data_IF_756829417241
#
_entry.id   IF_756829417241
#
_cell.length_a   1.000
_cell.length_b   1.000
_cell.length_c   1.000
_cell.angle_alpha   90.00
_cell.angle_beta   90.00
_cell.angle_gamma   90.00
#
_symmetry.space_group_name_H-M   'P 1'
#
loop_
_entity.id
_entity.type
_entity.pdbx_description
1 polymer ?
#
# COMPACT_ATOMS: atom_id res chain seq x y z
N UNK A 1 -13.11 -40.99 -9.41
CA UNK A 1 -12.90 -41.70 -8.22
C UNK A 1 -11.14 -41.23 -7.70
N UNK A 2 -11.18 -40.46 -6.90
CA UNK A 2 -9.96 -40.22 -6.39
C UNK A 2 -9.57 -40.80 -5.01
N UNK A 3 -8.31 -41.42 -5.01
CA UNK A 3 -8.29 -41.62 -3.19
C UNK A 3 -7.99 -40.04 -2.59
N UNK A 4 -8.49 -40.07 -1.23
CA UNK A 4 -8.03 -39.13 -0.32
C UNK A 4 -7.20 -39.65 0.48
N UNK A 5 -6.27 -39.88 0.61
CA UNK A 5 -5.55 -40.24 1.74
C UNK A 5 -5.48 -38.90 2.46
N UNK A 6 -6.06 -38.98 3.72
CA UNK A 6 -5.80 -38.28 5.07
C UNK A 6 -4.96 -38.64 5.74
N UNK A 7 -3.64 -37.58 5.16
CA UNK A 7 -2.26 -37.34 5.44
C UNK A 7 -2.27 -36.84 6.98
N UNK A 8 -1.82 -37.44 8.07
CA UNK A 8 -1.62 -37.44 9.73
C UNK A 8 -0.90 -36.13 10.00
N UNK A 9 -0.33 -35.41 9.24
CA UNK A 9 0.16 -34.00 9.23
C UNK A 9 -1.17 -33.30 9.85
N UNK A 10 -2.05 -33.02 8.97
CA UNK A 10 -3.03 -32.15 8.55
C UNK A 10 -4.14 -32.27 10.29
N UNK A 11 -4.75 -33.11 10.59
CA UNK A 11 -4.73 -33.71 12.40
C UNK A 11 -4.08 -32.77 13.20
N UNK A 12 -2.79 -32.43 13.00
CA UNK A 12 -1.85 -32.09 14.14
C UNK A 12 -1.39 -30.44 14.22
N UNK A 13 -1.80 -29.99 12.73
CA UNK A 13 -1.81 -28.66 12.57
C UNK A 13 -3.26 -27.80 12.72
N UNK A 14 -4.62 -29.16 13.21
CA UNK A 14 -5.72 -28.18 13.39
C UNK A 14 -6.09 -26.98 12.05
N UNK A 15 -5.55 -27.69 10.47
CA UNK A 15 -5.49 -26.98 9.33
C UNK A 15 -6.81 -26.96 8.44
N UNK A 16 -7.70 -26.08 8.48
CA UNK A 16 -9.00 -26.10 7.61
C UNK A 16 -8.70 -25.42 6.56
N UNK A 17 -9.27 -26.44 5.34
CA UNK A 17 -9.40 -26.24 4.08
C UNK A 17 -10.84 -25.63 3.39
N UNK A 18 -10.65 -24.20 2.94
CA UNK A 18 -11.86 -23.62 2.85
C UNK A 18 -12.38 -23.59 1.11
N UNK A 19 -13.00 -24.28 0.74
CA UNK A 19 -13.18 -23.73 -0.97
C UNK A 19 -14.15 -22.07 -1.49
N UNK A 20 -13.66 -21.38 -1.75
CA UNK A 20 -14.00 -20.30 -2.32
C UNK A 20 -14.87 -20.21 -3.50
N UNK A 21 -16.32 -19.85 -3.52
CA UNK A 21 -17.39 -19.69 -4.32
C UNK A 21 -17.79 -18.33 -4.83
N UNK A 22 -18.19 -18.18 -5.94
CA UNK A 22 -18.82 -16.49 -6.23
C UNK A 22 -20.28 -16.48 -5.67
N UNK A 23 -21.15 -17.65 -5.30
CA UNK A 23 -22.42 -17.73 -5.01
C UNK A 23 -22.16 -18.32 -4.29
N UNK A 24 -24.05 -18.87 -3.59
CA UNK A 24 -24.34 -20.37 -3.06
C UNK A 24 -25.16 -21.16 -3.78
N UNK A 25 -25.36 -20.85 -5.25
CA UNK A 25 -25.52 -21.37 -6.01
C UNK A 25 -25.17 -22.53 -7.17
N UNK A 26 -26.07 -23.66 -7.75
CA UNK A 26 -25.61 -24.27 -8.63
C UNK A 26 -24.58 -24.52 -9.42
N UNK A 27 -24.71 -23.23 -9.89
CA UNK A 27 -23.92 -22.83 -11.06
C UNK A 27 -22.75 -21.93 -10.65
N UNK A 28 -22.16 -22.70 -9.50
CA UNK A 28 -21.09 -21.19 -8.53
C UNK A 28 -19.74 -22.05 -9.02
N UNK A 29 -19.28 -20.80 -9.52
CA UNK A 29 -17.70 -21.01 -9.68
C UNK A 29 -17.07 -21.28 -8.52
N UNK A 30 -15.91 -21.98 -8.57
CA UNK A 30 -14.70 -22.00 -7.68
C UNK A 30 -14.15 -20.63 -7.87
N UNK A 31 -13.48 -20.12 -6.92
CA UNK A 31 -13.06 -18.59 -7.31
C UNK A 31 -11.34 -18.66 -6.36
N UNK A 32 -11.47 -19.87 -5.07
CA UNK A 32 -10.31 -19.30 -4.66
C UNK A 32 -10.42 -20.94 -3.65
N UNK A 33 -9.01 -20.73 -2.93
CA UNK A 33 -8.98 -21.91 -1.67
C UNK A 33 -8.21 -20.85 -0.80
N UNK A 34 -8.62 -21.19 0.59
CA UNK A 34 -8.85 -19.99 1.78
C UNK A 34 -7.56 -21.18 2.93
N UNK A 35 -6.86 -21.01 3.28
CA UNK A 35 -6.48 -22.09 4.42
C UNK A 35 -6.38 -21.05 5.68
N UNK A 36 -6.72 -22.15 7.14
CA UNK A 36 -6.90 -21.38 8.43
C UNK A 36 -6.33 -22.56 9.36
N UNK A 37 -5.58 -21.23 9.90
CA UNK A 37 -4.94 -22.37 11.01
C UNK A 37 -4.79 -21.58 12.42
N UNK A 38 -4.75 -21.83 13.67
CA UNK A 38 -5.01 -21.68 14.89
C UNK A 38 -3.51 -20.87 15.22
N UNK A 39 -3.70 -19.81 16.32
CA UNK A 39 -2.53 -18.70 16.33
C UNK A 39 -1.34 -19.50 16.58
N UNK A 40 -1.58 -20.30 17.37
CA UNK A 40 -0.29 -21.18 17.74
C UNK A 40 0.62 -21.75 16.92
N UNK A 41 -0.09 -21.46 15.75
CA UNK A 41 0.59 -22.38 14.15
C UNK A 41 1.15 -21.47 13.84
N UNK A 42 0.47 -20.18 13.69
CA UNK A 42 0.66 -18.79 12.78
C UNK A 42 1.59 -18.57 13.38
N UNK A 43 1.97 -18.60 15.08
CA UNK A 43 3.61 -17.93 15.38
C UNK A 43 4.17 -18.44 14.92
N UNK A 44 4.02 -20.00 14.77
CA UNK A 44 6.11 -20.78 14.40
C UNK A 44 6.30 -20.13 12.79
N UNK A 45 5.50 -20.03 12.18
CA UNK A 45 5.58 -19.04 10.14
C UNK A 45 6.90 -18.07 10.33
N UNK A 46 7.83 -18.56 9.61
CA UNK A 46 8.48 -17.10 9.59
C UNK A 46 7.90 -15.85 9.00
N UNK A 47 8.64 -14.79 9.85
CA UNK A 47 7.78 -13.82 9.48
C UNK A 47 7.34 -12.95 7.90
N UNK A 48 7.88 -13.26 7.02
CA UNK A 48 7.56 -13.08 6.04
C UNK A 48 6.40 -13.91 5.25
N UNK A 49 6.58 -15.16 5.70
CA UNK A 49 4.94 -15.97 5.95
C UNK A 49 4.05 -15.33 6.40
N UNK A 50 4.20 -14.98 7.54
CA UNK A 50 3.42 -14.45 8.59
C UNK A 50 2.74 -13.08 8.06
N UNK A 51 3.02 -12.50 6.88
CA UNK A 51 2.83 -11.58 6.70
C UNK A 51 1.78 -11.66 5.34
N UNK A 52 1.85 -13.15 4.97
CA UNK A 52 0.60 -13.36 3.99
C UNK A 52 -0.88 -13.74 4.60
N UNK A 53 -0.69 -13.70 5.58
CA UNK A 53 -1.84 -14.01 6.62
C UNK A 53 -2.51 -13.20 7.17
N UNK A 54 -4.03 -13.05 7.24
CA UNK A 54 -4.55 -12.13 7.84
C UNK A 54 -5.53 -12.73 9.24
N UNK A 55 -6.14 -12.38 9.84
CA UNK A 55 -6.68 -12.31 11.30
C UNK A 55 -8.90 -12.09 10.85
N UNK A 56 -9.30 -13.08 11.38
CA UNK A 56 -10.54 -13.11 11.18
C UNK A 56 -11.25 -12.18 12.35
N UNK A 57 -10.40 -11.54 13.44
CA UNK A 57 -11.21 -10.95 14.37
C UNK A 57 -12.32 -9.86 13.92
N UNK A 58 -11.92 -8.99 12.91
CA UNK A 58 -12.97 -7.54 12.40
C UNK A 58 -13.71 -8.47 11.47
N UNK A 59 -13.83 -9.57 10.55
CA UNK A 59 -14.49 -10.33 9.96
C UNK A 59 -15.97 -10.74 10.77
N UNK A 60 -15.49 -11.21 11.91
CA UNK A 60 -16.23 -12.25 12.95
C UNK A 60 -16.91 -10.75 13.90
N UNK A 61 -16.25 -10.15 14.22
CA UNK A 61 -16.72 -9.21 15.30
C UNK A 61 -17.41 -8.21 14.74
N UNK A 62 -17.81 -7.41 13.27
CA UNK A 62 -18.12 -6.78 12.85
C UNK A 62 -19.32 -7.46 12.21
N UNK A 63 -20.12 -9.20 12.80
CA UNK A 63 -20.72 -9.25 11.87
C UNK A 63 -21.68 -9.63 10.26
N UNK A 64 -20.31 -9.15 9.81
CA UNK A 64 -19.90 -9.36 8.38
C UNK A 64 -19.63 -10.89 7.47
N UNK A 65 -19.08 -11.64 8.59
CA UNK A 65 -19.10 -13.47 8.10
C UNK A 65 -20.06 -13.54 9.10
N UNK A 66 -20.60 -14.34 8.41
CA UNK A 66 -22.04 -15.02 8.37
C UNK A 66 -21.95 -16.26 7.93
N UNK A 67 -22.50 -17.37 9.03
CA UNK A 67 -22.78 -18.24 8.13
C UNK A 67 -24.26 -18.52 7.34
N UNK A 68 -24.36 -18.92 6.55
CA UNK A 68 -26.15 -19.56 5.84
C UNK A 68 -26.72 -20.24 6.40
N UNK A 69 -27.97 -19.79 7.44
CA UNK A 69 -29.29 -20.86 7.95
C UNK A 69 -29.77 -21.78 7.19
N UNK A 70 -29.41 -22.90 7.64
CA UNK A 70 -30.82 -24.15 7.36
C UNK A 70 -32.08 -23.90 7.63
N UNK A 71 -32.32 -24.25 6.44
CA UNK A 71 -34.01 -24.01 7.07
C UNK A 71 -34.35 -24.70 7.70
N UNK A 72 -34.09 -25.58 8.06
CA UNK A 72 -34.47 -26.33 9.30
C UNK A 72 -34.87 -25.98 11.00
N UNK A 73 -33.90 -24.81 10.64
CA UNK A 73 -33.31 -23.98 12.35
C UNK A 73 -34.96 -22.88 12.02
N UNK A 74 -34.96 -22.47 13.39
CA UNK A 74 -35.36 -20.95 13.98
C UNK A 74 -34.10 -19.93 13.85
N UNK A 75 -34.44 -18.44 13.83
CA UNK A 75 -32.75 -17.20 13.87
C UNK A 75 -32.28 -17.51 15.17
N UNK A 76 -33.53 -17.57 16.27
CA UNK A 76 -32.34 -17.64 17.42
C UNK A 76 -31.70 -18.35 17.96
N UNK A 77 -32.33 -19.67 18.00
CA UNK A 77 -31.39 -21.07 18.20
C UNK A 77 -30.04 -20.78 16.62
N UNK A 78 -30.15 -20.30 15.65
CA UNK A 78 -29.30 -20.53 14.75
C UNK A 78 -28.25 -19.29 15.37
N UNK A 79 -28.43 -18.40 15.43
CA UNK A 79 -27.78 -17.39 16.06
C UNK A 79 -26.91 -17.97 17.27
N UNK A 80 -27.25 -18.47 18.25
CA UNK A 80 -26.73 -18.92 19.19
C UNK A 80 -25.47 -19.73 18.53
N UNK A 81 -25.89 -20.67 18.05
CA UNK A 81 -25.23 -21.90 17.25
C UNK A 81 -23.71 -20.84 16.67
N UNK A 82 -24.38 -20.06 15.21
CA UNK A 82 -23.25 -19.69 14.67
C UNK A 82 -22.55 -18.75 15.55
N UNK A 83 -22.83 -18.45 16.48
CA UNK A 83 -22.50 -17.85 17.80
C UNK A 83 -20.66 -18.22 17.85
N UNK A 84 -21.32 -19.62 18.41
CA UNK A 84 -20.21 -20.46 18.53
C UNK A 84 -18.82 -21.06 18.00
N UNK A 85 -19.24 -20.89 17.04
CA UNK A 85 -18.93 -21.35 15.41
C UNK A 85 -18.19 -20.08 15.37
N UNK A 86 -18.40 -19.27 15.48
CA UNK A 86 -17.56 -17.73 14.88
C UNK A 86 -16.42 -17.52 16.45
N UNK A 87 -16.64 -17.95 17.84
CA UNK A 87 -15.57 -18.07 19.19
C UNK A 87 -14.57 -18.54 17.99
N UNK A 88 -14.51 -20.05 17.48
CA UNK A 88 -13.50 -20.55 17.14
C UNK A 88 -12.95 -19.79 16.13
N UNK A 89 -13.90 -19.38 15.02
CA UNK A 89 -13.05 -18.86 13.59
C UNK A 89 -12.17 -17.50 13.78
N UNK A 90 -12.55 -16.63 14.86
CA UNK A 90 -12.26 -15.62 15.79
C UNK A 90 -10.89 -15.84 16.01
N UNK A 91 -10.25 -16.93 16.36
CA UNK A 91 -8.97 -17.53 16.49
C UNK A 91 -8.20 -17.80 15.49
N UNK A 92 -8.46 -17.80 14.45
CA UNK A 92 -8.08 -18.45 12.92
C UNK A 92 -7.62 -17.51 12.47
N UNK A 93 -5.92 -17.74 11.90
CA UNK A 93 -5.21 -16.71 10.52
C UNK A 93 -5.69 -17.10 9.58
N UNK A 94 -6.17 -16.54 8.58
CA UNK A 94 -6.57 -17.23 7.45
C UNK A 94 -5.49 -16.74 6.03
N UNK A 95 -5.13 -17.36 5.35
CA UNK A 95 -4.60 -17.40 3.84
C UNK A 95 -4.91 -17.49 2.97
N UNK A 96 -5.66 -16.69 2.26
CA UNK A 96 -6.84 -16.88 0.48
C UNK A 96 -6.06 -16.67 -0.76
N UNK A 97 -5.92 -17.46 -1.46
CA UNK A 97 -5.46 -17.26 -2.99
C UNK A 97 -6.70 -17.21 -3.89
N UNK A 98 -7.29 -16.28 -4.27
CA UNK A 98 -8.39 -16.05 -5.46
C UNK A 98 -7.74 -16.25 -6.66
N UNK A 99 -8.30 -17.53 -7.16
CA UNK A 99 -7.58 -17.36 -9.11
C UNK A 99 -8.62 -17.34 -9.72
N UNK A 100 -9.69 -16.32 -9.72
CA UNK A 100 -10.52 -15.99 -10.62
C UNK A 100 -11.07 -14.89 -9.90
N UNK A 101 -10.86 -13.63 -11.04
CA UNK A 101 -12.13 -12.22 -10.69
C UNK A 101 -13.09 -12.02 -10.96
N UNK A 102 -14.41 -13.00 -10.76
CA UNK A 102 -15.34 -12.65 -11.16
C UNK A 102 -16.31 -11.01 -11.15
N UNK A 103 -15.66 -10.39 -10.27
CA UNK A 103 -16.07 -9.44 -10.01
C UNK A 103 -15.50 -8.01 -11.12
N UNK A 104 -14.64 -8.79 -11.90
CA UNK A 104 -13.80 -7.75 -13.19
C UNK A 104 -14.71 -8.16 -14.38
N UNK A 105 -15.55 -8.82 -14.44
CA UNK A 105 -16.50 -9.29 -15.71
C UNK A 105 -15.90 -11.09 -16.19
N UNK A 106 -15.07 -11.41 -15.67
CA UNK A 106 -14.27 -12.36 -16.47
C UNK A 106 -14.91 -13.35 -16.85
N UNK A 107 -15.35 -14.42 -17.90
CA UNK A 107 -15.44 -15.38 -18.28
C UNK A 107 -14.75 -16.78 -18.03
N UNK A 108 -13.23 -16.45 -17.47
CA UNK A 108 -12.82 -17.56 -17.28
C UNK A 108 -11.46 -16.53 -16.21
N UNK A 109 -10.92 -17.94 -15.60
CA UNK A 109 -10.22 -17.83 -14.63
C UNK A 109 -8.62 -17.21 -15.33
N UNK A 110 -8.43 -15.83 -15.78
CA UNK A 110 -7.36 -15.17 -16.45
C UNK A 110 -6.25 -14.50 -15.80
N UNK A 111 -5.04 -14.47 -16.06
CA UNK A 111 -3.93 -14.08 -14.76
C UNK A 111 -3.48 -14.91 -14.12
N UNK A 112 -2.42 -14.60 -13.57
CA UNK A 112 -2.32 -15.15 -11.66
C UNK A 112 -3.31 -15.37 -10.75
N UNK A 113 -2.83 -16.41 -10.11
CA UNK A 113 -3.51 -15.84 -8.80
C UNK A 113 -3.26 -15.27 -7.72
N UNK A 114 -4.14 -13.90 -7.27
CA UNK A 114 -3.78 -13.09 -6.12
C UNK A 114 -4.35 -13.58 -4.65
N UNK A 115 -3.21 -13.37 -3.94
CA UNK A 115 -3.54 -13.35 -2.21
C UNK A 115 -4.42 -12.17 -1.52
N UNK A 116 -5.22 -12.98 -1.12
CA UNK A 116 -6.44 -11.60 -0.53
C UNK A 116 -6.11 -11.74 0.93
N UNK A 117 -6.39 -10.10 1.01
CA UNK A 117 -6.45 -9.90 2.58
C UNK A 117 -8.30 -9.63 2.73
N UNK A 118 -8.02 -9.45 3.94
CA UNK A 118 -9.51 -9.14 4.71
C UNK A 118 -9.33 -7.85 5.42
N UNK A 119 -10.51 -7.33 5.43
CA UNK A 119 -11.02 -6.51 6.43
C UNK A 119 -10.41 -6.20 7.98
N UNK A 120 -10.00 -5.24 8.40
CA UNK A 120 -9.57 -5.22 9.79
C UNK A 120 -10.08 -3.96 10.33
N UNK A 121 -10.74 -3.09 9.80
CA UNK A 121 -11.86 -1.71 10.23
C UNK A 121 -12.36 -1.69 9.36
N UNK A 122 -13.87 -0.91 9.69
CA UNK A 122 -14.71 -0.19 8.99
C UNK A 122 -14.80 0.93 8.20
N UNK A 123 -13.64 1.53 8.65
CA UNK A 123 -13.10 2.75 8.16
C UNK A 123 -12.30 2.71 6.18
N UNK A 124 -11.90 1.32 6.59
CA UNK A 124 -11.52 0.70 5.17
C UNK A 124 -12.49 0.17 4.13
N UNK A 125 -13.99 0.60 4.87
CA UNK A 125 -14.97 0.06 3.92
C UNK A 125 -16.25 0.91 4.14
N UNK A 126 -16.52 1.94 3.89
CA UNK A 126 -17.25 2.95 4.81
C UNK A 126 -18.73 2.82 3.94
N UNK A 127 -18.98 2.13 2.57
CA UNK A 127 -19.91 1.93 2.44
C UNK A 127 -20.44 -0.12 2.51
N UNK A 128 -19.71 -0.71 3.85
CA UNK A 128 -20.16 -1.83 3.89
C UNK A 128 -21.67 -2.54 4.16
N UNK A 129 -22.29 -1.68 4.89
CA UNK A 129 -23.57 -1.82 4.78
C UNK A 129 -24.42 -1.66 4.07
N UNK A 130 -24.25 -1.13 2.71
CA UNK A 130 -24.58 -0.89 1.56
C UNK A 130 -24.47 -2.34 0.39
N UNK A 131 -22.91 -2.83 0.42
CA UNK A 131 -22.42 -3.61 -0.18
C UNK A 131 -23.15 -5.14 -0.01
N UNK A 132 -23.38 -5.04 2.13
CA UNK A 132 -23.63 -6.57 2.42
C UNK A 132 -25.04 -6.00 2.41
N UNK A 133 -26.16 -5.41 1.96
CA UNK A 133 -27.29 -5.07 1.85
C UNK A 133 -28.21 -6.89 0.94
N UNK A 134 -27.77 -6.90 0.14
CA UNK A 134 -28.27 -8.21 -0.95
C UNK A 134 -27.99 -8.80 -0.24
N UNK A 135 -27.20 -9.29 0.20
CA UNK A 135 -26.75 -11.18 1.34
C UNK A 135 -27.55 -10.96 2.07
N UNK A 136 -27.89 -9.48 2.97
CA UNK A 136 -28.57 -9.82 4.30
C UNK A 136 -30.63 -9.91 4.23
N UNK A 137 -30.71 -9.69 3.04
CA UNK A 137 -32.30 -9.61 2.28
C UNK A 137 -32.06 -10.81 1.75
N UNK A 138 -31.09 -11.51 1.42
CA UNK A 138 -31.14 -13.08 0.58
C UNK A 138 -31.06 -14.20 1.61
N UNK A 139 -30.27 -13.93 2.75
CA UNK A 139 -30.00 -15.03 3.97
C UNK A 139 -30.91 -14.46 5.17
N UNK A 140 -31.86 -13.37 5.08
CA UNK A 140 -32.57 -12.88 6.07
C UNK A 140 -31.79 -12.57 7.33
N UNK A 141 -30.82 -12.08 7.54
CA UNK A 141 -29.83 -11.86 8.30
C UNK A 141 -29.74 -10.24 8.52
N UNK A 142 -29.40 -9.95 9.83
CA UNK A 142 -29.21 -8.33 10.02
C UNK A 142 -27.72 -8.54 10.67
N UNK A 143 -26.71 -7.96 9.60
CA UNK A 143 -25.54 -7.95 10.16
C UNK A 143 -24.88 -7.17 11.74
N UNK A 144 -25.81 -6.20 11.47
CA UNK A 144 -25.68 -5.22 12.55
C UNK A 144 -25.84 -5.86 14.27
N UNK A 145 -27.11 -6.60 13.92
CA UNK A 145 -27.62 -7.42 14.96
C UNK A 145 -26.38 -8.80 15.38
N UNK A 146 -26.11 -9.49 14.40
CA UNK A 146 -24.61 -10.17 14.43
C UNK A 146 -23.68 -10.02 15.43
N UNK A 147 -23.05 -8.63 15.01
CA UNK A 147 -22.14 -8.08 15.71
C UNK A 147 -22.50 -7.66 17.06
N UNK A 148 -23.32 -7.06 17.10
CA UNK A 148 -24.14 -6.89 19.18
C UNK A 148 -24.07 -8.46 19.85
N UNK A 149 -24.71 -9.24 19.40
CA UNK A 149 -24.84 -10.55 19.82
C UNK A 149 -23.57 -11.19 19.99
N UNK A 150 -22.53 -11.36 18.94
CA UNK A 150 -21.06 -11.73 18.98
C UNK A 150 -20.03 -10.93 20.33
N UNK A 151 -20.43 -9.99 20.17
CA UNK A 151 -19.98 -8.43 21.34
C UNK A 151 -21.01 -9.19 23.11
N UNK A 152 -21.95 -9.18 22.82
CA UNK A 152 -22.67 -9.71 24.06
C UNK A 152 -22.30 -10.97 24.72
N UNK A 153 -21.70 -12.16 23.45
CA UNK A 153 -21.52 -13.25 23.62
C UNK A 153 -19.87 -13.55 24.04
N UNK A 154 -19.03 -11.89 24.05
CA UNK A 154 -17.69 -11.91 24.19
C UNK A 154 -16.60 -13.00 23.08
N UNK A 155 -17.53 -12.73 21.69
CA UNK A 155 -16.45 -13.51 20.85
C UNK A 155 -15.75 -12.49 20.57
N UNK A 156 -14.11 -12.78 20.90
CA UNK A 156 -13.21 -12.00 20.60
C UNK A 156 -12.21 -13.16 20.23
N UNK A 157 -10.94 -12.57 19.40
CA UNK A 157 -10.06 -13.56 18.84
C UNK A 157 -8.77 -13.26 20.31
N UNK A 158 -7.60 -14.08 19.82
CA UNK A 158 -6.59 -14.23 20.95
C UNK A 158 -5.81 -12.63 21.00
N UNK A 159 -6.22 -11.70 19.91
CA UNK A 159 -5.58 -10.46 19.57
C UNK A 159 -4.81 -10.79 17.98
N UNK A 160 -4.72 -9.41 17.31
CA UNK A 160 -4.39 -9.84 16.05
C UNK A 160 -2.73 -9.66 16.47
N UNK A 161 -1.70 -10.21 15.45
CA UNK A 161 -0.07 -10.36 15.60
C UNK A 161 0.26 -9.51 14.37
N UNK A 162 1.69 -8.74 15.29
CA UNK A 162 1.65 -7.35 13.98
C UNK A 162 2.13 -7.63 12.95
N UNK A 163 2.88 -8.99 12.24
CA UNK A 163 3.22 -9.38 11.12
C UNK A 163 1.66 -9.36 10.26
N UNK A 164 0.53 -9.74 11.18
CA UNK A 164 -0.27 -10.31 10.65
C UNK A 164 -1.15 -9.13 9.12
N UNK A 165 -2.10 -8.72 8.61
CA UNK A 165 -2.90 -7.70 7.82
C UNK A 165 -1.68 -6.55 7.48
N UNK A 166 -1.03 -7.12 6.62
CA UNK A 166 0.73 -6.82 6.41
C UNK A 166 0.33 -4.88 5.27
N UNK A 167 -0.65 -5.88 4.59
CA UNK A 167 -1.16 -5.13 3.06
C UNK A 167 -1.76 -4.03 3.67
N UNK A 168 -2.35 -3.82 4.39
CA UNK A 168 -3.13 -2.27 5.05
C UNK A 168 -2.34 -1.95 5.55
N UNK A 169 -1.00 -2.31 6.73
CA UNK A 169 0.12 -0.95 6.49
C UNK A 169 1.29 -0.82 5.89
N UNK A 170 1.50 -1.26 4.82
CA UNK A 170 1.82 -1.01 3.34
C UNK A 170 1.24 0.06 2.74
N UNK A 171 0.13 -0.07 2.90
CA UNK A 171 -0.77 0.54 1.73
C UNK A 171 -0.44 2.08 2.92
N UNK A 172 -0.96 2.38 4.17
CA UNK A 172 -0.85 3.04 5.10
C UNK A 172 0.61 3.63 4.63
N UNK A 173 1.46 3.01 4.82
CA UNK A 173 3.37 3.46 4.69
C UNK A 173 3.62 4.55 3.82
N UNK A 174 3.14 3.48 2.21
CA UNK A 174 3.11 4.44 0.70
C UNK A 174 2.20 5.61 1.08
N UNK A 175 0.78 5.48 1.55
CA UNK A 175 0.34 6.98 1.51
C UNK A 175 0.90 7.81 1.92
N UNK A 176 1.37 7.81 3.56
CA UNK A 176 2.21 8.96 4.74
C UNK A 176 3.34 8.86 3.49
N UNK A 177 4.22 8.24 3.16
CA UNK A 177 4.98 8.55 2.34
C UNK A 177 5.13 9.61 1.14
N UNK A 178 4.29 9.41 0.76
CA UNK A 178 3.27 9.98 -0.62
C UNK A 178 2.86 11.72 -0.11
N UNK A 179 2.35 11.71 1.08
CA UNK A 179 1.87 13.08 1.86
C UNK A 179 2.88 13.74 2.37
N UNK A 180 4.19 13.34 2.36
CA UNK A 180 5.51 13.71 3.09
C UNK A 180 6.76 14.28 1.66
N UNK A 181 6.40 13.45 0.62
CA UNK A 181 7.13 13.92 -0.51
C UNK A 181 5.86 15.74 -1.01
N UNK A 182 4.47 15.06 -1.17
CA UNK A 182 3.86 16.30 -1.40
C UNK A 182 4.05 17.60 -0.03
N UNK A 183 4.44 17.38 1.15
CA UNK A 183 4.73 18.94 1.60
C UNK A 183 6.10 18.91 1.52
N UNK A 184 7.13 18.26 1.14
CA UNK A 184 7.99 18.91 0.98
C UNK A 184 8.19 19.42 -0.52
N UNK A 185 7.52 19.15 -1.65
CA UNK A 185 7.73 19.46 -2.82
C UNK A 185 7.25 21.12 -2.63
N UNK A 186 5.45 21.13 -1.84
CA UNK A 186 5.24 22.28 -1.54
C UNK A 186 6.65 23.24 -0.88
N UNK A 187 6.61 22.93 0.02
CA UNK A 187 7.78 24.01 0.53
C UNK A 187 8.97 24.46 -0.09
N UNK A 188 9.44 23.37 -1.12
CA UNK A 188 10.97 23.49 -1.99
C UNK A 188 9.82 24.57 -2.92
N UNK A 189 9.02 24.41 -3.82
CA UNK A 189 8.31 25.46 -4.57
C UNK A 189 8.41 26.39 -4.09
N UNK A 190 7.66 26.84 -3.06
CA UNK A 190 7.68 28.01 -2.17
C UNK A 190 8.58 29.05 -2.38
N UNK A 191 9.81 27.84 -1.46
CA UNK A 191 11.50 28.31 -1.60
C UNK A 191 11.82 29.08 -2.78
N UNK A 192 11.32 28.37 -3.90
CA UNK A 192 11.97 28.51 -5.33
C UNK A 192 11.38 29.83 -6.17
N UNK A 193 10.04 29.66 -5.53
CA UNK A 193 9.17 30.93 -6.19
C UNK A 193 9.69 32.27 -5.49
N UNK A 194 10.05 32.54 -4.25
CA UNK A 194 9.95 33.58 -3.24
C UNK A 194 12.03 33.59 -3.76
N UNK A 195 12.21 33.03 -3.64
CA UNK A 195 13.95 33.49 -4.07
C UNK A 195 14.12 34.08 -5.31
N UNK A 196 12.99 33.69 -6.48
CA UNK A 196 12.60 34.40 -7.96
C UNK A 196 14.28 33.38 -8.81
N UNK A 197 14.83 32.66 -8.22
CA UNK A 197 15.58 31.48 -9.15
C UNK A 197 14.97 31.15 -10.26
N UNK A 198 13.46 31.11 -10.40
CA UNK A 198 12.59 30.12 -11.51
C UNK A 198 12.66 30.90 -12.46
N UNK A 199 13.30 32.45 -12.38
CA UNK A 199 12.64 33.25 -13.83
C UNK A 199 14.04 33.12 -14.64
N UNK A 200 13.72 32.70 -15.60
CA UNK A 200 14.89 32.13 -16.64
C UNK A 200 16.05 33.58 -17.32
N UNK A 201 15.41 35.08 -17.05
CA UNK A 201 16.58 35.75 -17.33
C UNK A 201 17.66 35.78 -15.75
N UNK A 202 17.22 35.34 -14.97
CA UNK A 202 18.07 34.93 -13.90
C UNK A 202 18.97 33.79 -14.29
N UNK A 203 18.27 32.64 -14.69
CA UNK A 203 19.06 31.71 -14.88
C UNK A 203 20.67 31.92 -16.08
N UNK A 204 20.05 32.50 -17.02
CA UNK A 204 20.86 33.20 -18.13
C UNK A 204 21.55 34.11 -17.97
N UNK A 205 21.62 34.98 -17.13
CA UNK A 205 22.42 35.54 -16.47
C UNK A 205 23.75 35.61 -15.69
N UNK A 206 23.29 34.53 -14.75
CA UNK A 206 24.09 33.58 -14.37
C UNK A 206 24.99 32.66 -15.10
N UNK A 207 24.63 32.16 -15.78
CA UNK A 207 25.24 31.82 -17.04
C UNK A 207 26.11 32.65 -17.83
N UNK A 208 25.61 33.98 -18.28
CA UNK A 208 26.19 34.94 -18.86
C UNK A 208 27.40 35.51 -17.47
N UNK A 209 27.54 35.02 -16.46
CA UNK A 209 28.00 35.61 -15.05
C UNK A 209 27.61 37.35 -15.01
N UNK A 210 26.48 37.84 -15.59
CA UNK A 210 26.27 39.06 -15.32
C UNK A 210 25.60 39.54 -14.13
N UNK A 211 24.96 38.35 -13.74
CA UNK A 211 24.63 37.95 -11.88
C UNK A 211 24.62 37.18 -11.42
N UNK A 212 25.14 37.00 -9.99
CA UNK A 212 25.80 35.94 -9.54
C UNK A 212 24.71 35.70 -8.20
N UNK A 213 23.69 36.76 -8.20
CA UNK A 213 22.12 35.85 -7.02
C UNK A 213 22.06 34.48 -7.04
N UNK A 214 21.81 34.24 -8.23
CA UNK A 214 21.59 32.59 -8.73
C UNK A 214 22.26 31.52 -7.68
N UNK A 215 24.08 31.93 -7.98
CA UNK A 215 25.09 31.29 -7.48
C UNK A 215 24.89 31.56 -5.91
N UNK A 216 24.57 32.86 -5.66
CA UNK A 216 24.58 32.83 -3.57
C UNK A 216 23.82 31.99 -3.26
N UNK A 217 22.19 32.22 -3.70
CA UNK A 217 21.17 31.26 -3.39
C UNK A 217 21.45 29.65 -3.37
N UNK A 218 22.37 29.42 -3.94
CA UNK A 218 22.54 27.87 -3.86
C UNK A 218 23.53 27.18 -2.97
N UNK A 219 24.89 28.19 -2.93
CA UNK A 219 25.60 28.23 -2.35
C UNK A 219 25.14 28.33 -0.56
N UNK A 220 24.46 29.20 -0.20
CA UNK A 220 24.03 29.61 1.41
C UNK A 220 22.78 28.04 0.94
N UNK A 221 21.79 27.89 0.38
CA UNK A 221 20.86 26.71 0.30
C UNK A 221 21.74 24.97 0.62
N UNK A 222 23.02 25.07 -0.11
CA UNK A 222 24.20 24.07 -0.55
C UNK A 222 24.81 24.33 1.29
N UNK A 223 25.02 25.34 1.84
CA UNK A 223 26.10 24.87 3.07
C UNK A 223 25.17 24.90 4.29
N UNK A 224 23.68 25.46 4.09
CA UNK A 224 22.95 25.28 5.65
C UNK A 224 22.63 23.16 5.17
N UNK A 225 22.14 23.09 3.92
CA UNK A 225 21.84 21.66 3.82
C UNK A 225 23.02 20.74 4.21
N UNK A 226 24.48 20.82 4.30
CA UNK A 226 25.90 20.25 4.74
C UNK A 226 25.13 20.49 5.78
N UNK A 227 25.18 21.50 6.67
CA UNK A 227 25.11 21.88 8.45
C UNK A 227 24.46 21.12 8.95
N UNK A 228 23.29 21.05 8.32
CA UNK A 228 21.81 19.81 9.04
C UNK A 228 22.66 18.93 8.50
N UNK A 229 23.25 18.03 7.60
CA UNK A 229 23.17 17.24 7.28
C UNK A 229 24.56 16.18 8.44
N UNK A 230 25.50 17.14 8.90
CA UNK A 230 26.44 17.15 9.49
C UNK A 230 25.79 16.94 10.85
N UNK A 231 25.07 17.58 11.32
CA UNK A 231 24.69 17.85 12.83
C UNK A 231 23.77 16.40 13.13
N UNK A 232 22.85 16.00 12.08
CA UNK A 232 22.44 14.84 11.98
C UNK A 232 23.02 12.98 12.27
N UNK A 233 24.28 13.47 11.43
CA UNK A 233 25.22 12.30 11.57
C UNK A 233 26.11 12.30 12.84
N UNK A 234 26.13 14.30 13.57
CA UNK A 234 27.01 13.67 14.52
C UNK A 234 25.76 13.51 15.95
N UNK A 235 25.14 13.39 15.87
CA UNK A 235 23.65 13.11 16.94
C UNK A 235 23.00 11.43 16.65
N UNK A 236 23.74 10.50 15.56
CA UNK A 236 23.31 9.60 14.89
C UNK A 236 21.90 9.57 14.51
N UNK A 237 21.41 10.58 13.97
CA UNK A 237 19.82 10.30 14.07
C UNK A 237 19.96 9.90 12.33
N UNK A 238 21.03 10.11 11.38
CA UNK A 238 20.82 9.96 10.11
C UNK A 238 22.69 9.03 9.54
N UNK A 239 22.55 8.00 8.79
CA UNK A 239 23.60 7.85 8.14
C UNK A 239 23.58 8.43 6.69
N UNK A 240 24.45 8.76 6.15
CA UNK A 240 24.54 9.00 5.18
C UNK A 240 24.52 7.64 3.85
N UNK A 241 24.15 7.81 3.02
CA UNK A 241 24.48 6.50 1.84
C UNK A 241 25.08 7.68 0.23
N UNK A 242 26.76 7.28 0.29
CA UNK A 242 27.42 7.86 -0.99
C UNK A 242 27.02 7.05 -2.00
N UNK A 243 26.50 7.67 -2.59
CA UNK A 243 25.96 7.52 -4.17
C UNK A 243 27.58 6.58 -4.81
N UNK A 244 28.07 6.36 -5.47
CA UNK A 244 29.07 6.09 -6.16
C UNK A 244 29.14 6.79 -7.47
N UNK A 245 30.71 6.98 -8.00
CA UNK A 245 30.45 8.07 -8.74
C UNK A 245 29.85 7.44 -10.54
N UNK A 246 29.90 7.78 -11.01
CA UNK A 246 29.50 7.61 -12.60
C UNK A 246 31.01 7.85 -13.67
N UNK A 247 31.49 6.36 -14.12
CA UNK A 247 32.30 6.97 -15.15
C UNK A 247 32.10 6.27 -16.48
N UNK A 248 32.34 6.80 -18.08
CA UNK A 248 32.89 6.94 -18.70
C UNK A 248 33.67 5.69 -19.44
N UNK A 249 34.86 5.96 -18.55
CA UNK A 249 36.20 5.36 -18.60
C UNK A 249 36.98 5.60 -19.94
N UNK A 250 36.94 7.16 -19.82
CA UNK A 250 37.32 7.92 -21.08
C UNK A 250 38.90 8.56 -20.83
N UNK A 251 38.68 9.45 -19.18
CA UNK A 251 40.01 10.30 -18.97
C UNK A 251 39.99 10.42 -17.58
N UNK A 252 38.80 9.79 -17.12
CA UNK A 252 38.63 10.02 -15.33
C UNK A 252 37.04 8.95 -14.81
N UNK A 253 38.13 8.53 -13.27
CA UNK A 253 36.80 8.02 -12.82
C UNK A 253 35.52 8.87 -12.17
N UNK A 254 35.16 10.04 -12.81
CA UNK A 254 34.63 10.93 -12.51
C UNK A 254 34.07 11.78 -14.26
N UNK A 255 34.54 11.24 -15.51
CA UNK A 255 34.46 11.56 -17.02
C UNK A 255 32.68 11.67 -17.16
N UNK A 256 32.07 10.65 -16.37
CA UNK A 256 30.55 10.41 -16.12
C UNK A 256 29.94 11.97 -16.12
N UNK A 257 30.49 11.82 -14.78
CA UNK A 257 29.52 13.43 -13.96
C UNK A 257 29.99 14.24 -14.88
N UNK A 258 31.43 14.63 -15.41
CA UNK A 258 31.77 15.95 -16.00
C UNK A 258 31.06 16.48 -17.34
N UNK A 259 30.98 15.07 -17.96
CA UNK A 259 29.85 15.27 -19.15
C UNK A 259 28.41 15.65 -18.70
N UNK A 260 28.04 14.72 -18.01
CA UNK A 260 26.46 14.71 -17.57
C UNK A 260 26.43 16.44 -17.04
N UNK A 261 26.97 16.45 -16.23
CA UNK A 261 27.18 18.14 -15.93
C UNK A 261 27.64 19.75 -16.50
N UNK A 262 28.56 19.45 -17.95
CA UNK A 262 28.41 20.02 -18.81
C UNK A 262 26.99 20.18 -19.88
N UNK A 263 26.45 18.98 -20.30
CA UNK A 263 25.08 18.72 -20.73
C UNK A 263 24.22 19.39 -20.38
N UNK A 264 23.87 19.15 -18.92
CA UNK A 264 23.29 19.75 -18.02
C UNK A 264 23.00 21.41 -18.10
N UNK A 265 24.78 21.84 -17.88
CA UNK A 265 24.86 23.12 -18.19
C UNK A 265 24.41 23.93 -19.07
N UNK A 266 24.40 23.49 -20.87
CA UNK A 266 24.62 23.58 -21.53
C UNK A 266 22.35 23.97 -22.05
N UNK A 267 22.38 22.81 -21.49
CA UNK A 267 20.71 22.57 -21.90
C UNK A 267 19.87 23.73 -20.86
N UNK A 268 20.60 24.47 -19.66
CA UNK A 268 20.15 25.44 -18.72
C UNK A 268 20.38 27.03 -19.30
N UNK A 269 21.64 27.28 -20.15
CA UNK A 269 22.35 27.95 -21.16
C UNK A 269 21.07 28.31 -22.10
N UNK A 270 20.63 27.10 -22.45
CA UNK A 270 19.77 27.29 -24.23
C UNK A 270 17.94 27.37 -24.00
N UNK A 271 17.90 26.47 -22.61
CA UNK A 271 15.99 26.60 -22.16
C UNK A 271 15.85 28.09 -20.86
N UNK A 272 16.94 28.32 -20.29
CA UNK A 272 16.84 29.06 -19.32
C UNK A 272 15.68 28.12 -17.95
N UNK A 273 15.67 27.31 -18.13
CA UNK A 273 15.13 26.11 -17.25
C UNK A 273 16.25 25.27 -16.54
N UNK A 274 15.81 24.98 -14.97
CA UNK A 274 16.35 23.83 -14.60
C UNK A 274 15.58 22.75 -14.11
N UNK A 275 16.14 21.15 -13.73
CA UNK A 275 14.95 20.07 -13.39
C UNK A 275 14.38 20.81 -11.87
N UNK A 276 14.62 21.59 -11.24
CA UNK A 276 14.00 21.92 -10.29
C UNK A 276 12.89 22.88 -10.44
N UNK A 277 12.80 24.04 -11.47
CA UNK A 277 12.45 25.38 -11.24
C UNK A 277 11.54 25.12 -12.56
N UNK A 278 11.58 24.17 -13.81
CA UNK A 278 10.19 24.05 -14.75
C UNK A 278 9.03 23.39 -14.18
N UNK A 279 9.00 22.98 -13.18
CA UNK A 279 7.94 22.84 -12.50
C UNK A 279 7.23 23.95 -11.80
N UNK A 280 7.97 24.95 -11.09
CA UNK A 280 7.71 26.19 -10.79
C UNK A 280 7.28 26.96 -11.82
N UNK A 281 7.99 27.06 -13.28
CA UNK A 281 8.22 27.97 -14.42
C UNK A 281 6.52 27.71 -15.53
N UNK A 282 6.58 26.12 -15.16
CA UNK A 282 5.27 25.80 -16.03
C UNK A 282 4.11 26.29 -14.99
N UNK A 283 3.81 26.19 -13.73
CA UNK A 283 2.95 26.60 -12.72
C UNK A 283 2.82 28.08 -13.11
N UNK A 284 3.64 29.16 -13.57
CA UNK A 284 3.90 30.02 -13.13
C UNK A 284 3.49 30.67 -14.84
N UNK A 285 3.28 29.70 -15.91
CA UNK A 285 2.39 30.07 -17.18
C UNK A 285 3.82 30.74 -18.15
N UNK A 286 5.18 30.85 -17.88
CA UNK A 286 6.08 30.97 -18.24
C UNK A 286 5.93 30.03 -19.84
N UNK A 287 6.26 31.03 -20.89
CA UNK A 287 6.16 30.62 -22.27
C UNK A 287 6.96 29.78 -22.60
N UNK A 288 8.20 29.84 -22.32
CA UNK A 288 9.33 29.11 -22.59
C UNK A 288 9.53 27.47 -22.38
N UNK A 289 8.51 27.46 -21.08
CA UNK A 289 8.30 25.98 -20.28
C UNK A 289 7.73 25.26 -20.95
N UNK A 290 6.66 25.47 -21.63
CA UNK A 290 6.06 24.44 -22.08
C UNK A 290 6.45 23.15 -23.25
N UNK A 291 7.95 24.40 -24.20
CA UNK A 291 8.74 23.23 -24.62
C UNK A 291 9.66 22.57 -24.48
N UNK A 292 9.74 22.54 -23.07
CA UNK A 292 10.85 21.83 -22.28
C UNK A 292 9.78 20.72 -21.42
N UNK A 293 8.83 21.07 -21.17
CA UNK A 293 7.71 20.06 -20.67
C UNK A 293 7.40 18.78 -21.30
N UNK A 294 7.39 19.05 -22.72
CA UNK A 294 6.63 18.13 -23.68
C UNK A 294 7.21 16.83 -24.16
N UNK A 295 8.84 16.43 -23.92
CA UNK A 295 9.31 15.51 -23.86
C UNK A 295 8.64 14.29 -23.05
N UNK A 296 8.11 14.12 -22.51
CA UNK A 296 7.37 12.82 -21.72
C UNK A 296 6.09 13.14 -21.90
N UNK A 297 5.49 13.12 -22.92
CA UNK A 297 4.06 12.14 -23.54
C UNK A 297 4.05 11.44 -24.58
#
# INVERSE_FOLDING_TARGET
MGLLTWSPLYLLLDLRQCLIYDSGGKDARLIGVEYMIPKQVYETLDVDEQKLWHSHEFEVSSGMLALPKPGTHNHDDWDELETEAMKEVAGLYGKTWHFWQVDRGDELPLGCPTLMGSLTSKEQMPNLAEMLAPRNETWSIDHEHKARIRKSAGVSGPGIHENADSWWREADGKANRYLEICRFGVVFGAALTASRVYHPSVIINQLRLADFHMLEVFLTAGATGAFVMLTFEALDIAKRSSRSNSTLNWFSAYDGNIVGGALVGVGMSLTGACPGTVIVQLAQGIPSSGATGSVHS
#
